data_IF_434754154654
#
_entry.id   IF_434754154654
#
_cell.length_a   1.000
_cell.length_b   1.000
_cell.length_c   1.000
_cell.angle_alpha   90.00
_cell.angle_beta   90.00
_cell.angle_gamma   90.00
#
_symmetry.space_group_name_H-M   'P 1'
#
loop_
_entity.id
_entity.type
_entity.pdbx_description
1 polymer ?
#
# COMPACT_ATOMS: atom_id res chain seq x y z
N UNK A 1 37.19 -7.34 1.43
CA UNK A 1 36.20 -6.39 0.52
C UNK A 1 35.04 -7.02 0.62
N UNK A 2 34.09 -6.90 1.57
CA UNK A 2 32.92 -7.54 1.10
C UNK A 2 32.06 -6.06 0.04
N UNK A 3 31.47 -7.38 -1.17
CA UNK A 3 30.64 -6.33 -1.99
C UNK A 3 29.53 -5.44 -1.36
N UNK A 4 29.27 -4.55 -1.86
CA UNK A 4 28.32 -3.62 -1.38
C UNK A 4 26.81 -4.63 -1.18
N UNK A 5 25.91 -4.58 -0.84
CA UNK A 5 24.89 -5.26 -0.33
C UNK A 5 24.25 -4.36 -1.52
N UNK A 6 23.91 -4.68 -2.63
CA UNK A 6 22.83 -3.93 -3.51
C UNK A 6 21.48 -4.15 -2.67
N UNK A 7 21.22 -3.24 -1.63
CA UNK A 7 20.00 -2.64 -1.07
C UNK A 7 18.78 -2.82 -2.59
N UNK A 8 18.07 -3.86 -2.99
CA UNK A 8 17.51 -3.54 -3.46
C UNK A 8 16.29 -2.73 -3.37
N UNK A 9 16.38 -1.55 -3.80
CA UNK A 9 15.59 -0.50 -3.47
C UNK A 9 14.27 -0.61 -3.83
N UNK A 10 13.45 -1.46 -3.01
CA UNK A 10 11.62 -2.35 -3.48
C UNK A 10 11.15 -1.11 -3.43
N UNK A 11 10.31 -1.15 -4.43
CA UNK A 11 9.53 0.03 -4.78
C UNK A 11 8.35 -0.29 -3.81
N UNK A 12 7.76 0.45 -3.14
CA UNK A 12 6.40 0.06 -1.95
C UNK A 12 5.43 1.54 -1.85
N UNK A 13 4.34 1.57 -1.40
CA UNK A 13 3.58 2.43 -0.98
C UNK A 13 3.41 2.69 0.81
N UNK A 14 3.40 3.48 1.32
CA UNK A 14 3.38 4.02 2.77
C UNK A 14 2.46 4.84 3.29
N UNK A 15 1.51 4.75 3.67
CA UNK A 15 0.02 5.43 4.78
C UNK A 15 0.57 5.51 5.49
N UNK A 16 0.81 7.48 5.86
CA UNK A 16 0.84 8.13 6.77
C UNK A 16 -0.43 8.58 7.59
N UNK A 17 -1.41 8.56 6.53
CA UNK A 17 -2.84 8.83 7.25
C UNK A 17 -4.21 8.19 6.60
N UNK A 18 -4.86 7.95 6.99
CA UNK A 18 -5.87 7.49 6.59
C UNK A 18 -7.28 8.20 7.32
N UNK A 19 -8.55 8.77 7.01
CA UNK A 19 -8.78 9.01 7.52
C UNK A 19 -11.06 9.17 7.02
N UNK A 20 -11.59 9.11 7.97
CA UNK A 20 -12.71 8.65 7.26
C UNK A 20 -13.82 10.27 7.36
N UNK A 21 -14.24 10.35 5.79
CA UNK A 21 -14.58 11.50 5.50
C UNK A 21 -15.96 11.95 6.14
N UNK A 22 -16.78 10.83 6.52
CA UNK A 22 -18.31 11.06 6.77
C UNK A 22 -17.75 11.63 8.32
N UNK A 23 -17.12 11.01 9.43
CA UNK A 23 -16.80 11.26 10.94
C UNK A 23 -15.66 12.15 10.79
N UNK A 24 -15.21 12.26 10.36
CA UNK A 24 -13.53 12.73 10.14
C UNK A 24 -12.60 12.87 10.79
N UNK A 25 -12.96 11.57 11.34
CA UNK A 25 -12.16 10.72 12.27
C UNK A 25 -10.94 9.90 11.75
N UNK A 26 -9.74 9.98 12.23
CA UNK A 26 -8.40 9.05 11.81
C UNK A 26 -9.26 7.70 12.23
N UNK A 27 -8.47 7.20 11.05
CA UNK A 27 -8.63 5.10 11.10
C UNK A 27 -7.17 4.84 11.17
N UNK A 28 -6.05 5.31 11.56
CA UNK A 28 -5.25 5.43 12.04
C UNK A 28 -4.70 5.48 13.58
N UNK A 29 -4.29 4.77 14.55
CA UNK A 29 -4.36 4.84 16.06
C UNK A 29 -2.70 5.38 16.44
N UNK A 30 -2.38 6.18 17.05
CA UNK A 30 -1.30 5.62 17.95
C UNK A 30 -0.89 4.88 18.44
N UNK A 31 1.19 4.52 18.39
CA UNK A 31 1.21 3.49 19.21
C UNK A 31 1.44 4.18 20.53
N UNK A 32 1.73 2.97 21.54
CA UNK A 32 1.85 3.29 22.76
C UNK A 32 2.50 4.17 23.20
N UNK A 33 3.30 4.77 22.14
CA UNK A 33 4.73 5.52 22.38
C UNK A 33 4.27 7.03 21.64
N UNK A 34 3.11 7.26 21.57
CA UNK A 34 2.13 8.38 20.63
C UNK A 34 2.45 8.59 19.39
N UNK A 35 3.34 7.69 18.67
CA UNK A 35 3.68 8.22 17.34
C UNK A 35 2.46 7.12 16.45
N UNK A 36 2.04 7.88 15.28
CA UNK A 36 1.65 7.77 14.33
C UNK A 36 1.85 6.16 13.48
N UNK A 37 1.13 5.37 13.33
CA UNK A 37 1.71 4.48 12.30
C UNK A 37 1.58 4.50 11.02
N UNK A 38 3.42 3.81 10.63
CA UNK A 38 3.24 4.45 8.95
C UNK A 38 2.69 2.48 8.63
N UNK A 39 1.59 2.40 7.93
CA UNK A 39 1.32 1.27 7.55
C UNK A 39 1.77 0.99 5.96
N UNK A 40 2.02 -0.13 5.40
CA UNK A 40 2.73 -0.82 4.07
C UNK A 40 1.47 -1.46 3.64
N UNK A 41 1.26 -0.28 2.32
CA UNK A 41 0.28 -1.87 1.36
C UNK A 41 0.68 -2.95 1.02
N UNK A 42 -0.37 -3.47 1.35
CA UNK A 42 0.00 -5.34 0.81
C UNK A 42 -0.78 -5.97 0.03
N UNK A 43 -1.53 -4.94 -0.35
CA UNK A 43 -1.79 -5.22 -2.50
C UNK A 43 -1.75 -3.85 -3.06
N UNK A 44 -1.83 -3.70 -4.39
CA UNK A 44 -2.70 -2.67 -5.11
C UNK A 44 -2.59 -3.31 -6.14
N UNK A 45 -3.05 -2.17 -6.97
CA UNK A 45 -3.77 -2.38 -8.63
C UNK A 45 -3.83 -0.95 -9.43
N UNK A 46 -4.56 -0.84 -10.13
CA UNK A 46 -4.59 0.30 -11.14
C UNK A 46 -5.19 1.41 -10.47
N UNK A 47 -5.98 1.03 -9.47
CA UNK A 47 -7.00 2.10 -8.86
C UNK A 47 -7.48 1.71 -7.25
N UNK A 48 -6.87 0.48 -6.53
CA UNK A 48 -6.90 0.52 -5.07
C UNK A 48 -5.62 0.14 -4.72
N UNK A 49 -5.37 0.23 -3.42
CA UNK A 49 -4.74 -0.12 -2.39
C UNK A 49 -5.39 -0.99 -1.33
N UNK A 50 -4.81 -2.46 -0.75
CA UNK A 50 -4.93 -3.11 0.56
C UNK A 50 -4.20 -2.82 1.46
N UNK A 51 -4.49 -2.67 2.74
CA UNK A 51 -4.30 -1.97 3.89
C UNK A 51 -4.05 -3.02 5.15
N UNK A 52 -3.69 -3.02 5.95
CA UNK A 52 -3.73 -4.36 7.39
C UNK A 52 -4.26 -2.85 8.47
N UNK A 53 -5.09 -2.40 9.29
CA UNK A 53 -5.94 -1.83 10.39
C UNK A 53 -6.66 -2.53 11.46
N UNK A 54 -6.22 -1.77 12.27
CA UNK A 54 -7.28 -2.55 13.40
C UNK A 54 -9.26 -2.48 12.83
N UNK A 55 -9.59 -3.52 13.20
CA UNK A 55 -11.47 -3.76 12.47
C UNK A 55 -12.40 -3.16 13.26
N UNK A 56 -11.83 -2.52 13.96
CA UNK A 56 -13.28 -0.89 14.92
C UNK A 56 -12.98 0.21 14.40
N UNK A 57 -12.01 0.55 13.57
CA UNK A 57 -11.97 1.85 13.00
C UNK A 57 -12.39 1.84 11.61
N UNK A 58 -12.71 0.97 10.97
CA UNK A 58 -13.18 0.66 9.52
C UNK A 58 -14.77 -0.32 9.16
N UNK A 59 -15.42 -0.08 7.93
CA UNK A 59 -16.38 -0.93 7.86
C UNK A 59 -16.38 -0.44 6.49
N UNK A 60 -16.33 -1.40 5.50
CA UNK A 60 -16.89 -1.35 3.73
C UNK A 60 -18.41 -0.07 3.88
N UNK A 61 -18.16 0.69 2.90
CA UNK A 61 -18.81 1.88 2.34
C UNK A 61 -18.51 2.96 2.85
N UNK A 62 -17.03 2.90 3.89
CA UNK A 62 -17.03 4.27 4.32
C UNK A 62 -16.28 5.02 3.48
N UNK A 63 -16.61 6.45 3.27
CA UNK A 63 -15.47 7.03 2.33
C UNK A 63 -14.37 7.41 3.04
N UNK A 64 -13.06 7.70 2.54
CA UNK A 64 -11.70 8.02 3.32
C UNK A 64 -11.52 8.90 2.25
N UNK A 65 -10.43 9.66 2.73
CA UNK A 65 -9.23 10.23 2.68
C UNK A 65 -7.36 9.62 2.76
N UNK A 66 -6.86 9.76 1.93
CA UNK A 66 -5.64 8.94 2.05
C UNK A 66 -4.36 9.67 2.00
N UNK A 67 -3.55 9.97 2.83
CA UNK A 67 -2.07 10.39 2.71
C UNK A 67 -0.59 9.75 3.11
N UNK A 68 -0.05 9.54 1.98
CA UNK A 68 0.71 8.33 2.16
C UNK A 68 2.21 9.22 0.89
N UNK A 69 3.32 8.25 1.10
CA UNK A 69 4.47 8.37 0.57
C UNK A 69 4.70 7.38 -0.25
N UNK A 70 4.92 7.02 -1.92
CA UNK A 70 5.04 6.30 -2.86
C UNK A 70 6.72 6.13 -2.59
N UNK A 71 7.54 5.21 -2.64
CA UNK A 71 9.10 4.86 -2.86
C UNK A 71 9.09 4.09 -4.13
N UNK A 72 10.02 4.56 -5.17
CA UNK A 72 10.44 4.03 -6.41
C UNK A 72 11.97 3.84 -6.85
N UNK A 73 12.55 3.12 -5.56
CA UNK A 73 13.91 3.24 -5.92
C UNK A 73 14.22 4.07 -5.06
N UNK A 74 14.87 4.72 -5.10
CA UNK A 74 15.76 5.85 -4.29
C UNK A 74 15.03 7.01 -4.01
N UNK A 75 14.01 7.49 -5.31
CA UNK A 75 12.76 8.33 -5.17
C UNK A 75 11.64 8.20 -3.97
N UNK A 76 11.30 9.48 -3.26
CA UNK A 76 10.13 8.97 -2.68
C UNK A 76 9.28 10.30 -3.09
N UNK A 77 7.88 10.24 -3.52
CA UNK A 77 6.91 11.29 -3.60
C UNK A 77 5.87 11.11 -2.95
N UNK A 78 5.13 12.24 -2.20
CA UNK A 78 4.08 12.60 -1.68
C UNK A 78 2.86 11.70 -2.80
N UNK A 79 1.80 11.01 -1.68
CA UNK A 79 0.64 10.53 -2.37
C UNK A 79 -0.45 10.79 -1.37
N UNK A 80 -1.56 11.84 -2.08
CA UNK A 80 -3.26 11.70 -1.63
C UNK A 80 -4.11 11.50 -2.50
N UNK A 81 -5.02 10.81 -2.00
CA UNK A 81 -5.94 10.03 -2.64
C UNK A 81 -7.39 10.18 -1.82
N UNK A 82 -8.38 10.00 -2.72
CA UNK A 82 -9.87 9.79 -1.89
C UNK A 82 -10.50 8.84 -2.80
N UNK A 83 -11.08 8.02 -1.93
CA UNK A 83 -11.89 7.00 -2.02
C UNK A 83 -13.09 6.27 -1.07
N UNK A 84 -13.22 4.85 -1.46
CA UNK A 84 -14.33 4.05 -0.59
C UNK A 84 -13.42 2.62 -0.33
N UNK A 85 -13.77 2.55 1.22
CA UNK A 85 -13.83 0.66 1.61
C UNK A 85 -14.55 0.35 0.55
N UNK A 86 -14.09 -0.85 -0.39
CA UNK A 86 -15.20 -2.09 -1.10
C UNK A 86 -15.17 -3.44 -0.46
N UNK A 87 -13.90 -3.30 0.11
CA UNK A 87 -14.06 -4.67 1.33
C UNK A 87 -13.29 -4.32 2.33
N UNK A 88 -13.59 -5.50 3.47
CA UNK A 88 -13.48 -5.82 4.68
C UNK A 88 -13.52 -7.12 5.18
N UNK A 89 -12.10 -7.52 5.43
CA UNK A 89 -11.91 -8.80 5.55
C UNK A 89 -11.40 -8.87 7.14
N UNK A 90 -11.93 -10.01 8.06
CA UNK A 90 -11.52 -10.01 9.11
C UNK A 90 -10.62 -10.81 9.58
N UNK A 91 -9.05 -10.36 10.09
CA UNK A 91 -7.91 -11.21 10.15
C UNK A 91 -7.98 -11.48 11.83
N UNK A 92 -7.01 -12.51 11.97
CA UNK A 92 -6.53 -12.64 13.76
C UNK A 92 -6.20 -11.18 14.73
N UNK A 93 -6.16 -11.34 15.62
CA UNK A 93 -5.45 -10.01 16.48
C UNK A 93 -6.23 -9.02 16.67
N UNK A 94 -7.79 -9.06 16.33
CA UNK A 94 -8.16 -7.24 15.83
C UNK A 94 -8.03 -6.97 14.73
N UNK A 95 -7.02 -7.22 13.43
CA UNK A 95 -7.19 -6.51 13.06
C UNK A 95 -7.85 -6.94 11.39
N UNK A 96 -8.22 -6.03 10.80
CA UNK A 96 -8.75 -6.46 9.33
C UNK A 96 -7.66 -5.83 7.93
N UNK A 97 -8.11 -6.70 7.35
CA UNK A 97 -7.46 -6.21 5.58
C UNK A 97 -8.73 -5.49 4.84
N UNK A 98 -8.26 -4.51 4.87
CA UNK A 98 -9.34 -3.56 3.98
C UNK A 98 -8.75 -3.38 2.45
N UNK A 99 -9.90 -3.00 1.36
CA UNK A 99 -9.91 -2.63 -0.17
C UNK A 99 -10.57 -1.26 -0.25
N UNK A 100 -9.27 -0.38 -0.77
CA UNK A 100 -9.82 0.76 -0.97
C UNK A 100 -9.96 1.16 -1.99
N UNK A 101 -11.07 1.74 -2.82
CA UNK A 101 -10.82 1.56 -4.18
C UNK A 101 -10.65 3.42 -3.86
N UNK A 102 -9.83 3.75 -4.92
CA UNK A 102 -9.43 5.45 -5.56
C UNK A 102 -10.60 5.77 -6.42
N UNK A 103 -11.15 7.12 -5.74
CA UNK A 103 -11.69 7.67 -6.91
C UNK A 103 -11.38 9.33 -7.56
N UNK A 104 -9.96 9.67 -6.57
CA UNK A 104 -9.00 10.54 -7.18
C UNK A 104 -8.24 10.34 -6.26
N UNK A 105 -7.11 10.61 -7.53
CA UNK A 105 -5.45 10.91 -6.82
C UNK A 105 -4.90 11.03 -7.81
N UNK A 106 -3.48 11.09 -7.77
CA UNK A 106 -2.40 11.10 -9.19
C UNK A 106 -2.13 10.26 -9.44
N UNK A 107 -3.00 10.16 -10.98
CA UNK A 107 -2.88 8.88 -11.61
C UNK A 107 -1.77 8.64 -12.13
N UNK A 108 -1.18 9.74 -12.72
CA UNK A 108 0.23 9.72 -12.88
C UNK A 108 1.32 9.66 -12.48
N UNK A 109 1.92 9.27 -11.39
CA UNK A 109 2.59 8.65 -9.95
C UNK A 109 1.84 7.13 -9.53
N UNK A 110 0.44 7.08 -9.33
CA UNK A 110 0.28 6.03 -9.08
C UNK A 110 0.57 4.60 -10.23
N UNK A 111 0.05 5.17 -11.25
CA UNK A 111 0.41 4.83 -12.44
C UNK A 111 2.03 4.22 -12.59
N UNK A 112 2.75 4.90 -12.46
CA UNK A 112 4.14 5.10 -12.82
C UNK A 112 4.46 3.65 -11.60
N UNK A 113 4.27 3.89 -10.26
CA UNK A 113 3.82 3.10 -9.14
C UNK A 113 3.82 1.40 -10.14
N UNK A 114 2.25 1.14 -10.43
CA UNK A 114 2.33 -0.01 -10.39
C UNK A 114 2.87 -0.69 -12.25
N UNK A 115 3.51 0.67 -12.93
CA UNK A 115 3.87 -0.08 -14.07
C UNK A 115 5.43 -1.03 -13.54
N UNK A 116 6.09 -0.05 -12.37
CA UNK A 116 7.31 -0.69 -12.10
C UNK A 116 6.81 -2.24 -11.57
N UNK A 117 5.90 -2.40 -10.51
CA UNK A 117 5.62 -3.39 -9.86
C UNK A 117 5.85 -4.75 -10.56
N UNK A 118 4.57 -4.00 -12.04
CA UNK A 118 4.55 -5.20 -13.23
C UNK A 118 5.45 -5.83 -13.78
N UNK A 119 6.15 -4.67 -13.68
CA UNK A 119 7.89 -4.85 -14.92
C UNK A 119 8.71 -6.23 -13.70
N UNK A 120 8.48 -5.77 -12.81
CA UNK A 120 9.61 -6.50 -11.51
C UNK A 120 8.77 -7.83 -11.29
N UNK A 121 7.50 -7.96 -11.68
CA UNK A 121 6.77 -9.47 -11.04
C UNK A 121 6.86 -9.94 -12.66
N UNK A 122 6.59 -9.50 -13.98
CA UNK A 122 7.00 -10.39 -15.14
C UNK A 122 8.46 -10.97 -15.12
N UNK A 123 9.43 -9.69 -14.27
CA UNK A 123 10.87 -10.37 -14.37
C UNK A 123 11.11 -11.46 -13.72
N UNK A 124 10.53 -11.22 -11.84
CA UNK A 124 10.73 -13.05 -11.32
C UNK A 124 10.06 -13.88 -11.95
N UNK A 125 8.60 -13.76 -12.31
CA UNK A 125 8.26 -15.04 -13.52
C UNK A 125 8.81 -15.14 -14.54
N UNK A 126 9.65 -14.50 -15.50
CA UNK A 126 10.66 -14.97 -16.67
C UNK A 126 11.95 -15.70 -15.84
N UNK A 127 12.26 -15.44 -14.64
CA UNK A 127 13.62 -16.15 -14.41
C UNK A 127 12.43 -17.27 -13.24
N UNK A 128 11.70 -17.53 -13.00
CA UNK A 128 10.72 -18.62 -12.15
C UNK A 128 11.15 -19.88 -13.79
N UNK A 129 10.64 -19.55 -14.78
CA UNK A 129 10.36 -20.09 -15.75
C UNK A 129 11.79 -20.80 -16.50
N UNK A 130 12.70 -19.83 -16.24
CA UNK A 130 14.02 -20.55 -16.98
C UNK A 130 14.78 -21.34 -15.89
N UNK A 131 14.28 -21.41 -15.04
CA UNK A 131 15.01 -22.10 -13.82
C UNK A 131 13.94 -23.48 -14.01
N UNK A 132 12.71 -23.39 -14.62
CA UNK A 132 12.21 -24.63 -14.78
C UNK A 132 11.85 -25.62 -16.02
N UNK A 133 12.80 -24.80 -16.83
CA UNK A 133 12.90 -25.40 -18.33
C UNK A 133 14.82 -26.30 -18.47
N UNK A 134 15.62 -26.25 -16.96
CA UNK A 134 16.95 -26.36 -16.87
C UNK A 134 17.17 -27.96 -15.84
N UNK A 135 15.79 -28.30 -15.66
CA UNK A 135 15.40 -29.65 -15.07
C UNK A 135 14.42 -30.73 -16.56
#
# INVERSE_FOLDING_TARGET
MGQPKQVDHVAYFEVSELTNLTTEMSMLKPNKSGVMPKIEAIEFDDNHVGLEVDTKTCASGHLITLDGTVFMGPTASGFSASGKITEKVELADSRAKIKIEFHSFNKDLWWSFISLQRGRQKHADEVFYSIREED
#
